data_IF_259438680299
#
_entry.id   IF_259438680299
#
_cell.length_a   1.000
_cell.length_b   1.000
_cell.length_c   1.000
_cell.angle_alpha   90.00
_cell.angle_beta   90.00
_cell.angle_gamma   90.00
#
_symmetry.space_group_name_H-M   'P 1'
#
loop_
_entity.id
_entity.type
_entity.pdbx_description
1 polymer ?
#
# COMPACT_ATOMS: atom_id res chain seq x y z
N UNK A 1 44.48 -0.17 -12.43
CA UNK A 1 43.54 -0.19 -10.76
C UNK A 1 42.65 0.46 -11.63
N UNK A 2 41.07 -0.33 -12.00
CA UNK A 2 40.19 0.32 -12.01
C UNK A 2 39.42 1.40 -10.92
N UNK A 3 38.98 2.44 -11.04
CA UNK A 3 38.68 3.26 -9.83
C UNK A 3 37.21 2.66 -9.38
N UNK A 4 36.39 1.63 -8.38
CA UNK A 4 35.29 1.76 -8.00
C UNK A 4 34.80 2.71 -7.63
N UNK A 5 33.68 3.33 -8.31
CA UNK A 5 33.05 4.70 -7.72
C UNK A 5 32.46 4.27 -6.43
N UNK A 6 32.38 5.22 -5.36
CA UNK A 6 31.78 4.97 -4.10
C UNK A 6 30.08 4.81 -4.03
N UNK A 7 29.78 3.64 -4.05
CA UNK A 7 28.95 3.31 -3.79
C UNK A 7 28.02 4.09 -2.79
N UNK A 8 27.35 4.96 -3.14
CA UNK A 8 27.03 5.67 -1.87
C UNK A 8 25.45 4.52 -0.93
N UNK A 9 26.06 4.59 0.28
CA UNK A 9 25.06 3.74 0.80
C UNK A 9 23.94 4.46 1.34
N UNK A 10 22.28 3.53 1.40
CA UNK A 10 21.84 3.98 1.48
C UNK A 10 20.70 5.34 1.18
N UNK A 11 20.31 5.76 0.13
CA UNK A 11 18.73 6.52 0.25
C UNK A 11 18.24 4.90 -0.19
N UNK A 12 17.18 4.95 0.86
CA UNK A 12 16.41 3.73 1.41
C UNK A 12 15.59 4.31 0.12
N UNK A 13 15.27 3.83 -0.93
CA UNK A 13 14.29 4.19 -1.81
C UNK A 13 12.69 4.25 -1.12
N UNK A 14 12.13 5.59 -1.45
CA UNK A 14 10.94 5.38 -0.88
C UNK A 14 9.80 5.53 -1.92
N UNK A 15 8.66 4.23 -2.45
CA UNK A 15 8.10 4.14 -3.43
C UNK A 15 6.76 4.96 -3.25
N UNK A 16 6.98 5.59 -4.04
CA UNK A 16 5.40 6.39 -4.50
C UNK A 16 4.70 5.45 -5.11
N UNK A 17 2.73 6.22 -5.59
CA UNK A 17 2.07 5.31 -6.13
C UNK A 17 2.69 5.13 -7.41
N UNK A 18 3.32 5.95 -8.65
CA UNK A 18 4.01 5.87 -9.47
C UNK A 18 4.44 4.35 -9.88
N UNK A 19 5.17 4.22 -8.74
CA UNK A 19 5.95 2.65 -9.37
C UNK A 19 5.48 1.41 -9.33
N UNK A 20 3.94 1.84 -8.87
CA UNK A 20 3.14 0.42 -8.63
C UNK A 20 2.69 0.31 -9.79
N UNK A 21 2.34 -1.23 -9.84
CA UNK A 21 1.40 -2.27 -10.97
C UNK A 21 -0.09 -1.77 -10.37
N UNK A 22 -1.43 -1.50 -11.34
CA UNK A 22 -2.49 -1.13 -11.15
C UNK A 22 -2.71 -3.22 -10.65
N UNK A 23 -4.26 -3.05 -9.91
CA UNK A 23 -4.29 -4.27 -9.87
C UNK A 23 -4.59 -5.40 -10.65
N UNK A 24 -5.15 -4.73 -12.17
CA UNK A 24 -5.45 -5.11 -12.82
C UNK A 24 -4.29 -6.08 -14.33
N UNK A 25 -3.01 -5.16 -14.44
CA UNK A 25 -1.35 -5.51 -14.42
C UNK A 25 -0.83 -7.04 -13.55
N UNK A 26 -1.76 -7.66 -12.32
CA UNK A 26 -0.97 -8.19 -11.50
C UNK A 26 -0.90 -9.83 -12.23
N UNK A 27 0.07 -10.76 -12.38
CA UNK A 27 0.00 -11.69 -12.72
C UNK A 27 -1.06 -13.17 -11.43
N UNK A 28 -2.24 -13.57 -12.51
CA UNK A 28 -2.98 -14.46 -11.65
C UNK A 28 -1.70 -15.17 -10.86
N UNK A 29 -2.74 -15.59 -9.53
CA UNK A 29 -2.17 -16.68 -8.83
C UNK A 29 -1.99 -18.14 -9.55
N UNK A 30 -3.08 -18.10 -10.49
CA UNK A 30 -2.94 -19.37 -11.29
C UNK A 30 -2.36 -19.27 -12.31
N UNK A 31 -1.48 -18.77 -12.65
CA UNK A 31 -0.65 -18.50 -13.76
C UNK A 31 1.08 -19.03 -13.28
N UNK A 32 1.12 -18.88 -11.44
CA UNK A 32 2.41 -19.16 -11.61
C UNK A 32 2.44 -20.14 -10.09
N UNK A 33 3.43 -21.16 -10.61
CA UNK A 33 3.11 -22.69 -9.70
C UNK A 33 4.98 -22.25 -8.67
N UNK A 34 5.41 -21.30 -9.21
CA UNK A 34 6.54 -21.14 -8.53
C UNK A 34 6.94 -19.64 -8.06
N UNK A 35 7.57 -19.31 -7.01
CA UNK A 35 8.23 -18.34 -6.65
C UNK A 35 8.85 -17.34 -7.85
N UNK A 36 8.77 -16.40 -8.61
CA UNK A 36 9.79 -15.98 -9.93
C UNK A 36 10.88 -15.47 -9.18
N UNK A 37 11.53 -15.47 -8.14
CA UNK A 37 12.75 -15.29 -7.70
C UNK A 37 13.60 -16.19 -7.28
N UNK A 38 12.83 -16.97 -6.17
CA UNK A 38 13.43 -18.37 -5.75
C UNK A 38 13.16 -19.69 -5.88
N UNK A 39 12.00 -19.65 -7.45
CA UNK A 39 11.61 -20.79 -7.82
C UNK A 39 11.33 -21.91 -6.79
N UNK A 40 10.82 -21.70 -5.67
CA UNK A 40 10.31 -22.36 -4.91
C UNK A 40 9.14 -22.77 -5.07
N UNK A 41 8.46 -23.93 -5.22
CA UNK A 41 7.10 -24.29 -5.33
C UNK A 41 5.94 -24.09 -4.57
N UNK A 42 4.84 -23.40 -5.11
CA UNK A 42 3.89 -23.06 -4.14
C UNK A 42 3.16 -24.36 -3.59
N UNK A 43 2.74 -24.54 -2.48
CA UNK A 43 1.40 -25.29 -2.21
C UNK A 43 0.38 -25.29 -1.94
N UNK A 44 -0.52 -25.92 -2.43
CA UNK A 44 -1.59 -25.51 -2.08
C UNK A 44 -2.16 -24.65 -0.39
N UNK A 45 -2.56 -23.83 -0.70
CA UNK A 45 -2.48 -22.69 0.68
C UNK A 45 -1.30 -22.11 1.17
N UNK A 46 -0.41 -22.38 0.39
CA UNK A 46 1.26 -21.57 0.35
C UNK A 46 1.08 -20.25 0.10
N UNK A 47 1.53 -19.03 1.40
CA UNK A 47 1.14 -18.31 0.59
C UNK A 47 1.46 -17.37 -0.69
N UNK A 48 1.12 -17.48 -1.57
CA UNK A 48 1.09 -16.47 -2.72
C UNK A 48 1.13 -14.96 -2.49
N UNK A 49 2.06 -14.15 -2.69
CA UNK A 49 1.96 -12.69 -2.39
C UNK A 49 2.54 -12.16 -4.36
N UNK A 50 2.14 -11.06 -4.09
CA UNK A 50 2.41 -10.20 -5.32
C UNK A 50 3.38 -9.16 -5.33
N UNK A 51 4.51 -8.95 -5.68
CA UNK A 51 5.14 -7.71 -5.70
C UNK A 51 4.54 -6.58 -6.30
N UNK A 52 3.95 -5.16 -5.60
CA UNK A 52 3.69 -4.18 -6.01
C UNK A 52 3.80 -3.27 -7.30
N UNK A 53 5.59 -3.43 -7.31
CA UNK A 53 6.17 -3.08 -8.38
C UNK A 53 6.01 -3.70 -9.73
N UNK A 54 6.40 -4.61 -9.49
CA UNK A 54 5.65 -5.46 -11.14
C UNK A 54 4.80 -6.33 -11.42
N UNK A 55 3.97 -6.71 -10.36
CA UNK A 55 2.92 -7.46 -10.18
C UNK A 55 3.00 -8.99 -10.32
N UNK A 56 4.14 -9.07 -9.95
CA UNK A 56 4.28 -10.90 -10.59
C UNK A 56 4.41 -11.49 -8.71
N UNK A 57 3.86 -12.92 -9.03
CA UNK A 57 3.93 -13.60 -7.60
C UNK A 57 5.25 -13.87 -6.96
N UNK A 58 5.29 -14.13 -5.73
CA UNK A 58 6.58 -14.27 -4.80
C UNK A 58 6.46 -14.79 -3.90
N UNK A 59 7.15 -15.63 -3.45
CA UNK A 59 7.04 -15.94 -1.52
C UNK A 59 7.15 -14.94 -0.77
N UNK A 60 7.31 -15.03 0.32
CA UNK A 60 6.76 -14.31 1.47
C UNK A 60 8.64 -13.33 1.78
N UNK A 61 9.52 -14.44 1.74
CA UNK A 61 11.24 -14.25 1.76
C UNK A 61 11.65 -13.64 0.92
N UNK A 62 10.94 -13.38 0.00
CA UNK A 62 11.35 -13.13 -1.71
C UNK A 62 10.92 -11.69 -1.92
N UNK A 63 9.66 -11.30 -1.03
CA UNK A 63 9.21 -10.11 -1.09
C UNK A 63 9.29 -9.20 0.45
N UNK A 64 9.90 -9.07 1.20
CA UNK A 64 9.90 -8.06 2.40
C UNK A 64 9.25 -6.87 2.09
N UNK A 65 8.42 -5.93 3.21
CA UNK A 65 8.35 -5.35 3.25
C UNK A 65 9.18 -3.99 3.06
N UNK A 66 8.92 -2.95 2.23
CA UNK A 66 9.78 -1.72 2.06
C UNK A 66 8.75 -0.34 2.30
N UNK A 67 9.40 0.62 2.33
CA UNK A 67 8.65 2.05 2.91
C UNK A 67 8.10 2.22 1.74
N UNK A 68 6.66 2.62 1.69
CA UNK A 68 6.37 3.51 1.02
C UNK A 68 5.76 5.15 1.25
N UNK A 69 5.34 5.81 0.29
CA UNK A 69 4.50 7.13 0.75
C UNK A 69 3.49 7.34 -0.45
N UNK A 70 2.32 6.60 -0.22
CA UNK A 70 0.90 7.42 -0.75
C UNK A 70 0.47 8.08 -0.29
N UNK A 71 -0.73 8.91 -1.56
CA UNK A 71 -1.11 10.47 -1.21
C UNK A 71 -1.63 10.44 -0.19
N UNK A 72 -3.07 9.12 -0.23
CA UNK A 72 -4.26 9.13 0.76
C UNK A 72 -3.68 8.25 1.99
N UNK A 73 -2.56 6.96 1.94
CA UNK A 73 -2.11 6.13 3.06
C UNK A 73 -1.22 7.32 3.94
N UNK A 74 -0.76 8.10 3.61
CA UNK A 74 0.85 8.68 4.09
C UNK A 74 2.32 7.70 3.68
N UNK A 75 2.24 7.47 5.21
CA UNK A 75 3.98 6.42 5.08
C UNK A 75 2.84 5.09 5.48
N UNK A 76 3.84 3.87 4.92
CA UNK A 76 3.00 2.95 5.03
C UNK A 76 4.25 1.57 4.17
N UNK A 77 3.98 0.35 4.74
CA UNK A 77 4.81 -0.58 4.09
C UNK A 77 4.37 -1.31 2.88
N UNK A 78 4.88 -1.92 2.06
CA UNK A 78 4.24 -2.67 0.65
C UNK A 78 5.10 -3.90 0.16
N UNK A 79 4.94 -4.71 0.03
CA UNK A 79 5.44 -5.73 -0.45
C UNK A 79 6.22 -5.69 -2.14
N UNK A 80 7.92 -5.66 -1.59
CA UNK A 80 8.25 -5.29 -3.04
C UNK A 80 9.64 -6.68 -3.12
N UNK A 81 9.62 -7.15 -4.41
CA UNK A 81 10.46 -8.20 -4.68
C UNK A 81 12.01 -8.08 -4.58
N UNK A 82 12.87 -8.84 -4.30
CA UNK A 82 14.34 -8.64 -4.74
C UNK A 82 14.75 -7.93 -5.49
N UNK A 83 13.81 -8.51 -6.88
CA UNK A 83 14.67 -8.54 -8.27
C UNK A 83 14.15 -7.20 -8.74
N UNK A 84 12.99 -6.41 -7.77
CA UNK A 84 12.61 -4.91 -8.25
C UNK A 84 13.63 -4.17 -7.44
N UNK A 85 13.81 -4.41 -6.32
CA UNK A 85 14.84 -3.77 -4.92
C UNK A 85 16.28 -3.16 -6.12
N UNK A 86 16.59 -4.70 -6.31
CA UNK A 86 18.04 -4.57 -7.21
C UNK A 86 18.40 -3.71 -8.42
N UNK A 87 17.16 -3.54 -9.45
CA UNK A 87 16.59 -2.89 -10.19
C UNK A 87 16.52 -1.66 -10.38
N UNK A 88 16.05 -1.28 -9.01
CA UNK A 88 15.67 0.52 -8.66
C UNK A 88 16.47 0.95 -8.15
N UNK A 89 17.69 0.28 -7.16
CA UNK A 89 18.93 0.64 -6.67
C UNK A 89 20.08 0.79 -7.57
N UNK A 90 20.05 0.12 -8.84
CA UNK A 90 21.20 -0.17 -10.12
C UNK A 90 20.05 1.49 -10.76
N UNK A 91 19.21 1.75 -10.46
CA UNK A 91 19.14 2.88 -11.52
C UNK A 91 19.43 4.35 -11.11
N UNK A 92 20.40 5.03 -12.16
CA UNK A 92 20.77 6.60 -11.60
C UNK A 92 19.77 7.37 -11.96
N UNK A 93 19.85 8.19 -10.75
CA UNK A 93 18.57 9.03 -10.69
C UNK A 93 18.45 9.86 -12.12
N UNK A 94 19.13 9.74 -13.06
CA UNK A 94 19.08 11.19 -13.98
C UNK A 94 18.41 10.65 -14.76
N UNK A 95 17.37 9.67 -15.14
CA UNK A 95 16.88 9.05 -16.50
C UNK A 95 15.21 9.55 -16.11
N UNK A 96 14.81 10.48 -14.99
CA UNK A 96 13.67 10.90 -14.52
C UNK A 96 12.74 12.00 -15.10
N UNK A 97 13.62 12.65 -16.11
CA UNK A 97 13.19 13.86 -17.15
C UNK A 97 12.31 13.36 -17.83
N UNK A 98 11.43 13.19 -18.31
CA UNK A 98 10.86 13.50 -19.15
C UNK A 98 8.97 13.22 -18.84
N UNK A 99 8.76 14.75 -19.24
CA UNK A 99 7.50 15.13 -19.06
C UNK A 99 6.38 15.12 -20.48
N UNK A 100 5.11 14.39 -20.17
CA UNK A 100 3.82 14.51 -20.42
C UNK A 100 3.06 14.91 -20.39
N UNK A 101 2.53 15.70 -19.82
CA UNK A 101 1.32 16.82 -19.43
C UNK A 101 0.11 16.33 -20.66
N UNK A 102 -1.04 16.30 -20.34
CA UNK A 102 -2.51 16.35 -21.08
C UNK A 102 -3.45 16.51 -20.27
N UNK A 103 -4.13 17.55 -19.81
CA UNK A 103 -5.35 18.12 -18.98
C UNK A 103 -6.44 17.65 -20.38
N UNK A 104 -7.03 16.98 -19.09
CA UNK A 104 -8.67 17.23 -19.02
C UNK A 104 -9.55 15.89 -18.45
N UNK A 105 -8.49 14.92 -17.71
CA UNK A 105 -9.36 13.85 -17.26
C UNK A 105 -9.13 13.73 -15.92
N UNK A 106 -8.40 14.96 -15.11
CA UNK A 106 -8.20 15.15 -13.40
C UNK A 106 -9.00 14.22 -12.39
N UNK A 107 -10.14 14.54 -12.61
CA UNK A 107 -11.09 14.20 -12.04
C UNK A 107 -11.74 12.53 -12.02
N UNK A 108 -11.91 12.53 -13.14
CA UNK A 108 -12.46 10.73 -13.32
C UNK A 108 -10.83 9.48 -13.10
N UNK A 109 -10.03 10.40 -13.66
CA UNK A 109 -8.39 9.58 -13.47
C UNK A 109 -7.96 9.63 -11.50
N UNK A 110 -8.19 10.63 -11.08
CA UNK A 110 -8.39 10.85 -9.48
C UNK A 110 -9.10 9.55 -9.07
N UNK A 111 -10.13 9.64 -9.33
CA UNK A 111 -11.40 8.77 -8.78
C UNK A 111 -11.09 7.38 -8.89
N UNK A 112 -10.73 7.00 -10.34
CA UNK A 112 -10.05 5.95 -11.07
C UNK A 112 -8.63 5.21 -9.89
N UNK A 113 -7.74 6.11 -9.61
CA UNK A 113 -6.40 6.06 -9.13
C UNK A 113 -6.97 5.95 -7.28
N UNK A 114 -7.79 6.28 -7.07
CA UNK A 114 -8.37 6.35 -5.93
C UNK A 114 -9.31 4.94 -5.48
N UNK A 115 -10.02 4.74 -6.49
CA UNK A 115 -10.59 3.08 -7.00
C UNK A 115 -9.53 2.12 -7.07
N UNK A 116 -8.54 2.40 -7.78
CA UNK A 116 -7.66 1.24 -7.92
C UNK A 116 -6.52 1.44 -7.04
N UNK A 117 -6.14 2.42 -6.27
CA UNK A 117 -5.43 2.57 -4.70
C UNK A 117 -6.54 1.53 -3.83
N UNK A 118 -7.72 1.60 -3.42
CA UNK A 118 -8.36 0.69 -2.67
C UNK A 118 -8.23 -0.65 -3.16
N UNK A 119 -8.44 -1.07 -4.25
CA UNK A 119 -8.49 -2.23 -4.62
C UNK A 119 -7.06 -2.77 -4.43
N UNK A 120 -5.71 -1.98 -4.35
CA UNK A 120 -4.31 -2.47 -3.82
C UNK A 120 -4.36 -2.63 -2.50
N UNK A 121 -4.78 -2.14 -2.08
CA UNK A 121 -5.00 -1.92 -0.11
C UNK A 121 -6.15 -2.93 0.60
N UNK A 122 -6.75 -3.88 -0.31
CA UNK A 122 -7.86 -4.65 -0.12
C UNK A 122 -7.02 -5.69 1.18
N UNK A 123 -7.60 -5.56 2.31
CA UNK A 123 -7.03 -6.43 3.20
C UNK A 123 -7.46 -7.68 3.05
N UNK A 124 -6.63 -8.65 3.90
CA UNK A 124 -6.85 -10.07 4.18
C UNK A 124 -8.35 -9.78 4.51
N UNK A 125 -9.40 -10.64 4.12
CA UNK A 125 -10.83 -11.03 5.32
C UNK A 125 -10.65 -10.56 6.88
N UNK A 126 -9.37 -11.45 7.09
CA UNK A 126 -9.44 -11.44 8.45
C UNK A 126 -8.95 -9.88 9.36
N UNK A 127 -8.33 -9.22 8.45
CA UNK A 127 -8.37 -7.30 8.61
C UNK A 127 -9.36 -6.55 8.25
N UNK A 128 -10.15 -7.07 7.34
CA UNK A 128 -11.74 -6.27 7.15
C UNK A 128 -12.28 -6.54 8.38
N UNK A 129 -12.61 -7.70 9.24
CA UNK A 129 -13.08 -8.20 10.13
C UNK A 129 -12.80 -7.40 11.36
N UNK A 130 -11.15 -7.05 11.68
CA UNK A 130 -11.00 -6.42 12.55
C UNK A 130 -11.00 -5.36 12.31
N UNK A 131 -10.76 -4.48 11.30
CA UNK A 131 -11.39 -2.79 11.37
C UNK A 131 -13.11 -2.45 11.57
N UNK A 132 -13.96 -3.51 11.38
CA UNK A 132 -15.18 -4.05 11.37
C UNK A 132 -15.46 -3.60 12.52
N UNK A 133 -15.04 -4.62 13.32
CA UNK A 133 -15.05 -4.89 14.75
C UNK A 133 -14.68 -3.66 15.36
N UNK A 134 -13.26 -3.42 15.55
CA UNK A 134 -13.41 -1.89 15.93
C UNK A 134 -14.12 -0.60 15.74
N UNK A 135 -14.38 0.07 14.45
CA UNK A 135 -15.86 0.52 14.33
C UNK A 135 -16.94 0.33 14.78
N UNK A 136 -17.82 -0.85 15.13
CA UNK A 136 -18.90 -1.22 16.34
C UNK A 136 -18.35 -0.72 17.51
N UNK A 137 -17.25 -1.07 17.91
CA UNK A 137 -16.75 -0.53 19.30
C UNK A 137 -16.53 1.25 19.25
N UNK A 138 -16.50 1.98 18.56
CA UNK A 138 -16.17 3.25 18.71
C UNK A 138 -17.34 3.98 18.45
N UNK A 139 -18.44 3.26 17.66
CA UNK A 139 -20.03 3.68 17.36
C UNK A 139 -20.94 3.27 18.83
N UNK A 140 -20.39 2.44 19.51
CA UNK A 140 -21.08 1.83 21.00
C UNK A 140 -20.50 3.27 21.99
N UNK A 141 -19.23 3.33 21.51
CA UNK A 141 -19.07 4.48 22.86
C UNK A 141 -19.30 5.93 23.20
N UNK A 142 -20.16 6.10 21.52
CA UNK A 142 -20.72 7.43 20.85
C UNK A 142 -22.21 7.69 21.50
N UNK A 143 -22.99 7.08 22.18
CA UNK A 143 -24.05 6.83 22.37
C UNK A 143 -24.45 7.30 23.56
N UNK A 144 -23.71 7.15 24.23
CA UNK A 144 -23.37 7.16 25.76
C UNK A 144 -23.22 8.91 26.51
N UNK A 145 -22.30 9.15 25.64
CA UNK A 145 -22.02 10.65 26.06
C UNK A 145 -23.24 12.00 25.64
N UNK A 146 -24.43 11.98 25.07
CA UNK A 146 -25.22 12.58 24.53
C UNK A 146 -26.27 12.84 25.81
N UNK A 147 -26.23 11.84 26.99
CA UNK A 147 -27.22 12.15 28.08
C UNK A 147 -27.00 12.28 29.37
N UNK A 148 -26.29 13.89 29.77
CA UNK A 148 -26.38 14.42 31.33
C UNK A 148 -26.38 16.22 30.45
N UNK A 149 -27.30 16.74 30.33
CA UNK A 149 -27.28 18.60 31.16
C UNK A 149 -28.30 18.79 30.77
N UNK A 150 -29.51 18.68 31.71
CA UNK A 150 -30.54 19.84 32.30
C UNK A 150 -30.95 19.10 33.52
N UNK A 151 -30.67 20.28 34.50
CA UNK A 151 -31.42 20.64 35.97
C UNK A 151 -31.42 21.58 36.01
N UNK A 152 -32.97 21.97 36.50
CA UNK A 152 -33.19 23.11 36.10
C UNK A 152 -33.33 23.84 37.82
N UNK A 153 -32.40 24.99 38.28
CA UNK A 153 -32.83 25.80 39.33
C UNK A 153 -33.94 27.08 38.95
N UNK A 154 -34.87 26.64 40.14
CA UNK A 154 -36.25 27.80 39.72
C UNK A 154 -35.99 27.88 41.17
N UNK A 155 -36.60 28.85 41.98
CA UNK A 155 -37.54 29.46 42.72
C UNK A 155 -37.05 30.84 43.28
N UNK A 156 -38.27 31.94 43.42
CA UNK A 156 -38.38 32.93 44.30
C UNK A 156 -37.92 34.29 43.94
N UNK A 157 -39.16 35.14 43.34
CA UNK A 157 -38.97 36.51 43.28
C UNK A 157 -39.99 36.87 44.91
N UNK A 158 -40.28 38.36 45.04
CA UNK A 158 -39.52 38.66 46.42
C UNK A 158 -40.64 38.87 47.46
#
# INVERSE_FOLDING_TARGET
MIPVAPTNPARKTMYGLEHFKSRREWVPDSARQHCIVCTKKFFLGGGKHHCRRCGDVVCSSCAPFVAAHLPIVGRTKVRVCHSCRVRDEAMPAAMFLSDRSSSEDEEAEEELMKKCELMLLSPSRAVMERIELKKSLIEGDNRQTSASSTASIASSTP
#
